data_IF_594938096410
#
_entry.id   IF_594938096410
#
_cell.length_a   1.000
_cell.length_b   1.000
_cell.length_c   1.000
_cell.angle_alpha   90.00
_cell.angle_beta   90.00
_cell.angle_gamma   90.00
#
_symmetry.space_group_name_H-M   'P 1'
#
loop_
_entity.id
_entity.type
_entity.pdbx_description
1 polymer ?
#
# COMPACT_ATOMS: atom_id res chain seq x y z
N UNK A 1 8.82 15.35 -2.63
CA UNK A 1 9.42 14.18 -2.49
C UNK A 1 9.48 13.42 -3.91
N UNK A 2 10.81 12.38 -3.87
CA UNK A 2 10.81 11.40 -4.52
C UNK A 2 10.36 9.96 -4.23
N UNK A 3 9.47 9.44 -4.93
CA UNK A 3 8.53 8.23 -4.17
C UNK A 3 8.56 7.05 -5.70
N UNK A 4 8.49 5.83 -5.07
CA UNK A 4 8.57 5.11 -5.77
C UNK A 4 7.56 3.95 -5.13
N UNK A 5 6.85 2.83 -6.29
CA UNK A 5 6.26 1.90 -6.17
C UNK A 5 6.37 0.74 -6.60
N UNK A 6 6.27 -0.02 -5.20
CA UNK A 6 6.89 -1.54 -5.18
C UNK A 6 5.80 -2.73 -5.32
N UNK A 7 5.53 -3.15 -6.59
CA UNK A 7 4.50 -4.16 -7.22
C UNK A 7 3.85 -3.28 -8.05
N UNK A 8 3.40 -3.78 -8.88
CA UNK A 8 2.39 -2.49 -9.79
C UNK A 8 1.52 -3.76 -10.63
N UNK A 9 0.97 -4.79 -9.36
CA UNK A 9 -0.15 -5.14 -9.83
C UNK A 9 -1.26 -4.41 -10.04
N UNK A 10 -2.70 -4.89 -10.34
CA UNK A 10 -3.88 -4.37 -9.90
C UNK A 10 -3.97 -2.19 -9.39
N UNK A 11 -3.37 -2.83 -8.34
CA UNK A 11 -3.57 -1.93 -6.36
C UNK A 11 -2.26 -0.64 -7.14
N UNK A 12 -1.53 -1.27 -7.59
CA UNK A 12 0.05 -0.86 -7.52
C UNK A 12 0.44 -0.13 -8.97
N UNK A 13 -0.03 -0.30 -9.66
CA UNK A 13 -0.26 0.25 -10.92
C UNK A 13 -1.58 1.66 -10.64
N UNK A 14 -2.46 1.31 -10.27
CA UNK A 14 -3.41 2.81 -9.79
C UNK A 14 -2.82 4.04 -8.59
N UNK A 15 -1.74 3.48 -7.97
CA UNK A 15 -0.97 4.21 -7.25
C UNK A 15 0.00 4.87 -7.86
N UNK A 16 0.69 4.09 -8.90
CA UNK A 16 1.65 4.40 -9.72
C UNK A 16 1.18 5.95 -10.78
N UNK A 17 -0.30 5.05 -11.21
CA UNK A 17 -0.66 6.63 -12.07
C UNK A 17 -1.67 7.69 -11.05
N UNK A 18 -1.62 7.39 -9.98
CA UNK A 18 -1.92 8.42 -9.63
C UNK A 18 -1.13 9.33 -8.69
N UNK A 19 0.09 8.34 -7.76
CA UNK A 19 1.38 9.69 -7.61
C UNK A 19 1.70 10.51 -8.36
N UNK A 20 1.78 10.55 -9.60
CA UNK A 20 1.92 11.17 -11.03
C UNK A 20 1.34 12.48 -11.02
N UNK A 21 0.27 12.73 -10.44
CA UNK A 21 -0.70 13.62 -10.29
C UNK A 21 -0.93 14.35 -9.08
N UNK A 22 -0.28 13.67 -7.81
CA UNK A 22 0.29 14.11 -6.31
C UNK A 22 0.72 15.78 -6.56
N UNK A 23 0.23 16.82 -5.95
CA UNK A 23 1.15 17.90 -5.70
C UNK A 23 2.49 17.82 -4.63
N UNK A 24 3.71 17.63 -4.83
CA UNK A 24 4.83 18.03 -4.01
C UNK A 24 5.47 16.16 -4.14
N UNK A 25 5.07 15.27 -4.80
CA UNK A 25 5.24 14.08 -4.96
C UNK A 25 5.98 13.99 -6.70
N UNK A 26 7.29 13.25 -6.57
CA UNK A 26 7.86 13.17 -8.29
C UNK A 26 7.60 11.55 -7.47
N UNK A 27 7.16 10.76 -8.80
CA UNK A 27 7.30 9.10 -8.80
C UNK A 27 8.82 9.13 -9.59
N UNK A 28 9.52 8.90 -9.21
CA UNK A 28 11.09 7.95 -9.27
C UNK A 28 11.06 6.75 -10.38
N UNK A 29 10.19 6.44 -9.88
CA UNK A 29 9.88 5.16 -10.98
C UNK A 29 8.99 3.95 -10.23
N UNK A 30 9.07 2.49 -10.49
CA UNK A 30 8.60 1.52 -10.38
C UNK A 30 9.53 0.21 -10.01
N UNK A 31 8.86 -0.78 -8.96
CA UNK A 31 9.41 -2.12 -9.34
C UNK A 31 8.59 -2.82 -9.25
N UNK A 32 8.62 -4.62 -9.93
CA UNK A 32 8.06 -5.42 -9.93
C UNK A 32 8.88 -6.86 -10.33
N UNK A 33 8.70 -7.72 -9.76
CA UNK A 33 9.34 -8.97 -9.56
C UNK A 33 8.91 -10.15 -11.20
N UNK A 34 7.48 -9.65 -11.74
CA UNK A 34 7.12 -9.59 -12.96
C UNK A 34 7.85 -8.77 -14.03
N UNK A 35 8.52 -9.09 -14.68
CA UNK A 35 9.64 -8.60 -15.98
C UNK A 35 8.81 -8.08 -17.39
N UNK A 36 7.68 -8.77 -17.50
CA UNK A 36 6.79 -8.36 -18.63
C UNK A 36 5.91 -7.78 -18.00
N UNK A 37 5.08 -7.67 -16.41
CA UNK A 37 4.21 -6.86 -16.24
C UNK A 37 5.27 -5.30 -16.09
N UNK A 38 6.03 -5.09 -15.20
CA UNK A 38 6.86 -4.15 -14.93
C UNK A 38 7.11 -3.34 -16.11
N UNK A 39 7.57 -3.72 -17.43
CA UNK A 39 7.64 -3.42 -18.65
C UNK A 39 6.12 -3.20 -19.30
N UNK A 40 5.27 -3.66 -19.36
CA UNK A 40 3.71 -3.04 -19.62
C UNK A 40 3.69 -1.65 -19.38
N UNK A 41 3.30 -1.81 -17.79
CA UNK A 41 2.62 -0.70 -16.94
C UNK A 41 4.02 0.24 -17.00
N UNK A 42 5.12 0.56 -16.98
CA UNK A 42 6.51 1.30 -17.24
C UNK A 42 6.86 1.94 -18.43
N UNK A 43 5.91 1.38 -19.47
CA UNK A 43 5.90 1.76 -21.13
C UNK A 43 3.99 3.09 -21.22
N UNK A 44 3.18 2.04 -20.12
CA UNK A 44 1.76 2.48 -20.25
C UNK A 44 2.02 4.27 -19.78
N UNK A 45 2.52 4.08 -18.42
CA UNK A 45 2.49 4.88 -17.87
C UNK A 45 3.94 6.54 -18.21
N UNK A 46 4.60 5.55 -18.88
CA UNK A 46 5.96 5.94 -19.20
C UNK A 46 6.65 6.51 -17.92
N UNK A 47 7.51 5.82 -17.23
CA UNK A 47 7.82 5.72 -16.09
C UNK A 47 8.46 4.96 -16.23
N UNK A 48 9.77 5.37 -15.21
CA UNK A 48 11.22 4.23 -15.13
C UNK A 48 10.73 2.88 -14.38
N UNK A 49 11.13 1.68 -15.30
CA UNK A 49 11.17 0.94 -14.68
C UNK A 49 12.61 0.74 -13.71
N UNK A 50 12.61 -0.22 -12.57
CA UNK A 50 14.17 -0.09 -11.68
C UNK A 50 14.21 -1.49 -11.92
N UNK A 51 15.73 -2.13 -11.74
CA UNK A 51 16.19 -3.60 -11.96
C UNK A 51 15.79 -4.35 -11.12
N UNK A 52 16.01 -3.58 -9.60
CA UNK A 52 15.65 -4.30 -8.24
C UNK A 52 14.91 -3.06 -7.67
N UNK A 53 14.21 -3.79 -6.22
CA UNK A 53 13.73 -3.50 -5.29
C UNK A 53 14.94 -2.59 -4.46
N UNK A 54 16.24 -2.70 -4.83
CA UNK A 54 17.26 -2.13 -4.08
C UNK A 54 17.50 -0.87 -4.42
N UNK A 55 17.68 -0.98 -5.77
CA UNK A 55 18.02 0.64 -7.16
C UNK A 55 16.52 1.36 -6.52
N UNK A 56 15.56 0.86 -6.41
CA UNK A 56 14.74 2.36 -6.46
C UNK A 56 14.85 2.57 -5.09
N UNK A 57 15.20 1.66 -4.20
CA UNK A 57 14.62 2.58 -2.66
C UNK A 57 16.18 3.52 -2.81
N UNK A 58 17.17 3.49 -3.27
CA UNK A 58 18.55 4.26 -3.24
C UNK A 58 18.18 5.49 -3.84
N UNK A 59 16.76 5.53 -4.30
CA UNK A 59 16.39 6.95 -4.99
C UNK A 59 15.42 8.08 -4.41
N UNK A 60 14.45 7.03 -3.53
CA UNK A 60 13.03 7.49 -3.39
C UNK A 60 13.16 7.43 -1.66
N UNK A 61 12.27 8.86 -1.21
CA UNK A 61 12.36 9.39 0.42
C UNK A 61 11.31 8.33 0.85
N UNK A 62 10.31 8.09 -0.22
CA UNK A 62 8.92 7.43 0.50
C UNK A 62 8.40 6.29 -0.74
N UNK A 63 7.70 5.44 -0.20
CA UNK A 63 7.35 3.95 -1.51
C UNK A 63 5.85 3.36 -0.95
N UNK A 64 5.51 3.39 -1.82
CA UNK A 64 4.28 2.67 -2.19
C UNK A 64 4.54 1.12 -2.11
N UNK A 65 3.94 0.10 -1.19
CA UNK A 65 4.61 -1.61 -1.18
C UNK A 65 3.33 -2.10 -1.44
N UNK A 66 2.50 -2.54 -2.65
CA UNK A 66 1.43 -3.07 -3.40
C UNK A 66 1.92 -4.24 -3.95
N UNK A 67 3.10 -4.81 -3.34
CA UNK A 67 2.74 -6.92 -3.52
C UNK A 67 2.24 -7.86 -2.67
N UNK A 68 2.21 -8.75 -3.16
CA UNK A 68 1.17 -9.98 -1.99
C UNK A 68 1.37 -9.57 -0.77
N UNK A 69 0.50 -9.87 -0.01
CA UNK A 69 0.32 -9.69 1.44
C UNK A 69 1.48 -10.62 1.95
N UNK A 70 1.54 -12.00 1.80
CA UNK A 70 2.79 -12.64 2.42
C UNK A 70 4.32 -12.18 2.20
N UNK A 71 4.62 -11.43 1.38
CA UNK A 71 6.06 -10.61 0.97
C UNK A 71 5.96 -9.45 1.63
N UNK A 72 4.89 -8.36 2.02
CA UNK A 72 4.92 -7.54 2.99
C UNK A 72 5.89 -6.69 3.83
N UNK A 73 5.81 -7.99 4.92
CA UNK A 73 6.83 -8.03 5.85
C UNK A 73 8.11 -7.59 5.53
N UNK A 74 8.33 -8.42 4.39
CA UNK A 74 9.90 -8.76 4.18
C UNK A 74 10.43 -7.25 3.30
N UNK A 75 9.50 -6.88 1.98
CA UNK A 75 10.12 -5.73 2.13
C UNK A 75 10.18 -4.37 2.43
N UNK A 76 8.83 -4.54 3.13
CA UNK A 76 8.48 -3.22 4.19
C UNK A 76 9.84 -3.00 5.12
N UNK A 77 10.42 -4.12 5.50
CA UNK A 77 11.74 -3.81 6.68
C UNK A 77 12.87 -3.83 5.45
N UNK A 78 13.15 -4.39 4.47
CA UNK A 78 13.98 -3.86 3.31
C UNK A 78 13.83 -2.34 3.29
N UNK A 79 12.85 -1.81 3.07
CA UNK A 79 12.63 -0.37 2.80
C UNK A 79 12.93 0.46 3.90
N UNK A 80 12.63 0.01 5.05
CA UNK A 80 12.72 0.98 6.59
C UNK A 80 14.76 0.85 6.55
N UNK A 81 14.78 -0.61 6.64
CA UNK A 81 16.97 -0.08 6.60
C UNK A 81 17.34 0.36 5.54
N UNK A 82 16.66 0.79 4.30
CA UNK A 82 17.24 2.07 3.43
C UNK A 82 16.64 3.46 3.92
N UNK A 83 16.13 3.81 4.88
CA UNK A 83 16.02 4.79 5.70
C UNK A 83 14.29 5.06 4.86
N UNK A 84 13.81 4.50 4.06
CA UNK A 84 12.41 4.91 3.56
C UNK A 84 10.92 4.69 4.34
N UNK A 85 10.50 5.74 4.18
CA UNK A 85 8.79 5.90 4.70
C UNK A 85 7.88 5.20 4.07
N UNK A 86 7.06 4.67 4.11
CA UNK A 86 6.12 3.63 3.72
C UNK A 86 4.41 3.72 3.57
N UNK A 87 3.91 3.64 2.52
CA UNK A 87 2.52 3.66 2.48
C UNK A 87 2.28 1.71 2.35
N UNK A 88 1.60 1.13 2.99
CA UNK A 88 1.66 -0.29 2.65
C UNK A 88 0.71 -0.60 2.72
N UNK A 89 0.21 -1.15 1.74
CA UNK A 89 -1.62 -1.66 1.15
C UNK A 89 -1.98 -2.72 2.30
N UNK A 90 -3.24 -2.71 2.55
CA UNK A 90 -3.68 -3.17 3.48
C UNK A 90 -3.97 -4.84 3.44
N UNK A 91 -4.03 -5.90 4.29
CA UNK A 91 -3.07 -5.51 5.43
C UNK A 91 -1.19 -5.58 5.59
N UNK A 92 -1.14 -4.96 6.57
CA UNK A 92 0.01 -4.56 6.85
C UNK A 92 1.01 -5.38 6.54
N UNK A 93 0.52 -6.61 7.24
CA UNK A 93 1.68 -7.45 7.17
C UNK A 93 0.58 -8.93 6.98
N UNK A 94 1.06 -10.38 6.99
CA UNK A 94 0.39 -11.22 6.76
C UNK A 94 0.09 -11.96 7.65
N UNK A 95 1.07 -11.71 9.33
CA UNK A 95 0.84 -12.37 10.76
C UNK A 95 1.21 -11.21 11.32
N UNK A 96 -0.05 -11.18 12.91
CA UNK A 96 0.25 -10.06 13.57
C UNK A 96 2.11 -10.15 14.16
N UNK A 97 3.14 -10.71 14.30
CA UNK A 97 4.16 -10.80 14.50
C UNK A 97 4.93 -9.81 13.58
N UNK A 98 4.76 -10.13 12.26
CA UNK A 98 5.16 -9.58 11.15
C UNK A 98 4.64 -8.06 11.22
N UNK A 99 3.74 -7.79 11.69
CA UNK A 99 2.94 -6.22 11.81
C UNK A 99 3.62 -5.34 13.17
N UNK A 100 3.87 -6.34 13.97
CA UNK A 100 4.91 -5.69 15.17
C UNK A 100 6.42 -5.47 14.83
N UNK A 101 6.61 -6.41 14.08
CA UNK A 101 8.21 -5.92 13.57
C UNK A 101 8.38 -4.74 12.48
N UNK A 102 7.61 -4.31 11.99
CA UNK A 102 7.19 -3.70 10.70
C UNK A 102 7.43 -2.46 11.85
N UNK A 103 6.54 -1.93 12.67
CA UNK A 103 5.90 -1.03 13.89
C UNK A 103 7.14 -0.70 14.52
N UNK A 104 7.68 -1.98 15.04
CA UNK A 104 8.88 -1.27 15.89
C UNK A 104 10.02 -1.08 14.95
N UNK A 105 10.57 -1.38 14.31
CA UNK A 105 11.59 -1.33 13.05
C UNK A 105 11.65 0.59 12.27
N UNK A 106 10.06 0.66 11.78
CA UNK A 106 9.62 2.27 11.77
C UNK A 106 10.10 2.69 12.86
N UNK A 107 9.68 2.61 14.00
CA UNK A 107 9.70 3.35 15.33
C UNK A 107 10.93 3.77 15.66
N UNK A 108 11.88 2.72 15.74
CA UNK A 108 13.05 2.77 15.79
C UNK A 108 14.00 3.51 14.93
N UNK A 109 13.54 3.54 13.65
CA UNK A 109 13.90 4.68 12.25
C UNK A 109 13.97 6.02 12.33
N UNK A 110 12.68 5.99 12.80
CA UNK A 110 12.12 7.67 12.93
C UNK A 110 11.34 7.70 11.93
N UNK A 111 10.90 6.48 11.08
CA UNK A 111 10.29 6.75 9.79
C UNK A 111 8.75 6.70 10.04
N UNK A 112 8.04 7.57 9.06
CA UNK A 112 6.74 7.24 9.00
C UNK A 112 6.13 6.64 7.99
N UNK A 113 5.25 5.07 8.89
CA UNK A 113 4.55 3.77 7.71
C UNK A 113 3.32 4.21 8.12
N UNK A 114 1.98 4.23 6.83
CA UNK A 114 1.14 4.21 6.88
C UNK A 114 0.66 2.78 5.74
N UNK A 115 -0.72 2.38 6.72
CA UNK A 115 -1.43 1.05 5.88
C UNK A 115 -2.32 1.93 5.02
N UNK A 116 -2.62 1.34 3.79
CA UNK A 116 -3.90 1.48 2.67
C UNK A 116 -5.04 1.63 3.14
N UNK A 117 -5.69 1.46 4.29
CA UNK A 117 -7.04 1.71 4.66
C UNK A 117 -7.89 2.99 3.90
N UNK A 118 -7.79 3.05 2.65
CA UNK A 118 -8.66 3.56 1.74
C UNK A 118 -9.85 4.75 2.30
N UNK A 119 -10.84 3.76 3.13
CA UNK A 119 -12.26 4.16 3.51
C UNK A 119 -12.12 5.26 4.44
N UNK A 120 -11.20 5.30 4.82
CA UNK A 120 -10.77 6.96 6.21
C UNK A 120 -10.99 8.14 4.75
N UNK A 121 -10.33 8.14 3.83
CA UNK A 121 -10.49 8.82 3.18
C UNK A 121 -11.48 8.94 2.08
N UNK A 122 -12.73 8.13 2.22
CA UNK A 122 -14.28 8.10 1.62
C UNK A 122 -14.41 9.54 1.89
N UNK A 123 -15.47 10.06 0.92
CA UNK A 123 -15.51 11.23 0.92
C UNK A 123 -17.08 11.36 1.79
N UNK A 124 -18.18 10.29 1.71
CA UNK A 124 -19.04 10.14 2.59
C UNK A 124 -18.97 9.91 4.09
N UNK A 125 -17.71 9.52 4.19
CA UNK A 125 -17.06 9.19 5.76
C UNK A 125 -17.02 9.95 6.70
N UNK A 126 -15.90 11.03 5.73
CA UNK A 126 -15.57 12.31 6.53
C UNK A 126 -16.74 13.02 6.42
N UNK A 127 -17.42 13.50 5.19
CA UNK A 127 -18.96 14.32 5.48
C UNK A 127 -19.39 14.08 6.85
N UNK A 128 -19.45 12.60 7.14
CA UNK A 128 -20.51 12.53 8.04
C UNK A 128 -19.64 12.10 9.56
N UNK A 129 -17.93 12.61 9.63
CA UNK A 129 -17.31 12.42 10.60
C UNK A 129 -17.64 13.39 12.08
N UNK A 130 -18.20 14.60 11.41
CA UNK A 130 -18.47 15.38 12.33
C UNK A 130 -20.46 15.20 13.37
N UNK A 131 -20.87 14.28 12.57
CA UNK A 131 -22.34 14.00 13.21
C UNK A 131 -21.60 12.27 14.30
N UNK A 132 -20.32 11.87 14.19
CA UNK A 132 -20.63 10.69 14.76
C UNK A 132 -19.68 10.27 16.28
N UNK A 133 -19.88 11.25 17.11
CA UNK A 133 -19.70 11.34 18.41
C UNK A 133 -19.37 9.96 19.76
N UNK A 134 -21.21 9.23 18.96
CA UNK A 134 -21.49 8.18 20.06
C UNK A 134 -22.15 7.61 19.74
N UNK A 135 -21.73 6.37 18.09
CA UNK A 135 -22.88 6.04 17.34
C UNK A 135 -23.03 4.92 18.87
N UNK A 136 -24.36 4.28 18.67
CA UNK A 136 -24.73 3.44 19.45
C UNK A 136 -24.96 2.13 18.50
N UNK A 137 -24.95 2.03 17.41
CA UNK A 137 -25.02 1.36 16.48
C UNK A 137 -24.81 1.19 14.92
N UNK A 138 -23.75 0.58 14.49
CA UNK A 138 -23.26 0.89 13.16
C UNK A 138 -23.18 -0.74 12.34
N UNK A 139 -24.09 -0.76 11.15
CA UNK A 139 -24.61 -1.58 10.38
C UNK A 139 -23.71 -1.50 9.09
N UNK A 140 -22.86 -2.28 8.56
CA UNK A 140 -21.97 -1.95 6.85
C UNK A 140 -22.60 -3.65 6.34
N UNK A 141 -23.09 -3.61 5.61
CA UNK A 141 -22.79 -4.67 4.52
C UNK A 141 -22.00 -4.31 3.02
N UNK A 142 -20.68 -5.46 3.15
CA UNK A 142 -19.96 -5.49 1.81
C UNK A 142 -20.02 -6.74 1.47
N UNK A 143 -20.70 -6.63 -0.04
CA UNK A 143 -20.62 -7.44 -0.49
C UNK A 143 -20.04 -7.64 -2.05
N UNK A 144 -19.23 -8.60 -2.21
CA UNK A 144 -18.70 -8.85 -3.57
C UNK A 144 -18.69 -10.09 -4.47
N UNK A 145 -19.24 -10.15 -5.65
CA UNK A 145 -19.00 -11.15 -6.35
C UNK A 145 -17.76 -12.31 -6.02
N UNK A 146 -18.09 -13.68 -6.56
CA UNK A 146 -17.09 -14.51 -5.84
C UNK A 146 -16.27 -14.54 -7.44
N UNK A 147 -14.61 -14.13 -6.81
CA UNK A 147 -13.72 -14.24 -7.51
C UNK A 147 -12.44 -15.09 -6.88
N UNK A 148 -12.38 -15.80 -8.17
CA UNK A 148 -10.93 -17.15 -8.00
C UNK A 148 -9.81 -16.32 -7.00
N UNK A 149 -9.43 -15.19 -7.50
CA UNK A 149 -8.20 -14.14 -6.46
C UNK A 149 -8.37 -14.09 -5.12
N UNK A 150 -10.13 -13.96 -5.08
CA UNK A 150 -10.40 -13.85 -3.39
C UNK A 150 -10.33 -15.24 -2.74
N UNK A 151 -9.71 -16.25 -2.63
CA UNK A 151 -9.51 -17.25 -2.24
C UNK A 151 -7.97 -16.92 -1.43
N UNK A 152 -7.05 -16.12 -1.83
CA UNK A 152 -5.59 -15.97 -1.50
C UNK A 152 -5.86 -15.10 -0.05
N UNK A 153 -6.79 -14.38 0.28
CA UNK A 153 -6.74 -13.63 1.63
C UNK A 153 -8.40 -14.17 2.09
N UNK A 154 -8.14 -14.51 3.28
CA UNK A 154 -9.39 -14.21 4.16
C UNK A 154 -10.78 -13.24 4.18
N UNK A 155 -11.84 -13.65 3.37
CA UNK A 155 -12.66 -12.01 3.71
C UNK A 155 -12.49 -11.97 4.56
N UNK A 156 -12.17 -11.90 5.86
CA UNK A 156 -12.08 -10.56 7.06
C UNK A 156 -11.06 -9.31 7.07
N UNK A 157 -10.14 -10.21 6.69
CA UNK A 157 -8.59 -9.54 6.00
C UNK A 157 -9.03 -8.86 4.97
N UNK A 158 -9.36 -9.33 3.93
CA UNK A 158 -9.54 -8.65 2.60
C UNK A 158 -11.01 -7.53 2.79
N UNK A 159 -12.31 -7.66 2.71
CA UNK A 159 -13.20 -7.10 2.56
C UNK A 159 -13.64 -6.66 4.20
N UNK A 160 -14.10 -7.36 5.23
CA UNK A 160 -14.63 -6.95 6.57
C UNK A 160 -13.63 -5.53 7.03
N UNK A 161 -12.56 -5.68 6.96
CA UNK A 161 -11.25 -5.00 7.78
C UNK A 161 -11.46 -3.78 7.06
N UNK A 162 -11.95 -3.22 6.19
CA UNK A 162 -12.56 -1.86 6.00
C UNK A 162 -13.69 -1.36 6.60
N UNK A 163 -14.32 -2.35 7.18
CA UNK A 163 -15.43 -1.68 8.30
C UNK A 163 -15.25 -1.75 9.61
N UNK A 164 -13.89 -2.74 10.10
CA UNK A 164 -13.59 -2.57 11.50
C UNK A 164 -12.90 -1.41 11.66
N UNK A 165 -11.86 -0.78 10.68
CA UNK A 165 -10.97 0.09 10.92
C UNK A 165 -11.40 1.15 10.82
#
# INVERSE_FOLDING_TARGET
>A
MQAGVLGVGSLGFHHARILRQVPGARLAGIYDDDAARLATVAAELEVRPFRSRDELLETVDAAVIAVPTTVHAEVALAAIAAGVHLLIEKPIAHTLAEADAIVDAANAAGLVVATGHVERFNGALRACEPYLEDPRFIESHRLAPFNPRGTDVAVVLDLMIHDID
#
